data_IF_268032193878
#
_entry.id   IF_268032193878
#
_cell.length_a   1.000
_cell.length_b   1.000
_cell.length_c   1.000
_cell.angle_alpha   90.00
_cell.angle_beta   90.00
_cell.angle_gamma   90.00
#
_symmetry.space_group_name_H-M   'P 1'
#
loop_
_entity.id
_entity.type
_entity.pdbx_description
1 polymer ?
#
# COMPACT_ATOMS: atom_id res chain seq x y z
N UNK A 1 -5.63 -11.97 2.46
CA UNK A 1 -5.75 -11.55 1.49
C UNK A 1 -5.82 -10.03 0.80
N UNK A 2 -6.14 -9.13 2.18
CA UNK A 2 -5.29 -7.72 1.65
C UNK A 2 -4.10 -7.48 1.47
N UNK A 3 -2.69 -7.85 2.08
CA UNK A 3 -1.48 -8.03 1.26
C UNK A 3 -1.45 -8.25 -0.30
N UNK A 4 -2.03 -9.62 -0.49
CA UNK A 4 -2.11 -10.12 -1.59
C UNK A 4 -3.08 -8.90 -2.98
N UNK A 5 -3.84 -8.65 -2.44
CA UNK A 5 -4.73 -7.54 -3.15
C UNK A 5 -3.85 -6.16 -3.46
N UNK A 6 -2.77 -5.33 -2.30
CA UNK A 6 -2.13 -4.20 -2.35
C UNK A 6 -0.95 -4.96 -3.47
N UNK A 7 -0.21 -6.54 -3.22
CA UNK A 7 0.53 -6.25 -3.91
C UNK A 7 0.55 -6.59 -5.74
N UNK A 8 -0.45 -7.49 -5.85
CA UNK A 8 -1.59 -7.42 -7.03
C UNK A 8 -2.05 -6.08 -7.53
N UNK A 9 -2.32 -5.38 -6.70
CA UNK A 9 -2.74 -4.02 -7.52
C UNK A 9 -1.71 -3.10 -7.63
N UNK A 10 -0.22 -3.22 -7.18
CA UNK A 10 0.79 -2.62 -7.34
C UNK A 10 1.40 -3.21 -8.81
N UNK A 11 1.21 -4.95 -8.92
CA UNK A 11 1.32 -4.90 -10.56
C UNK A 11 0.62 -4.75 -11.65
N UNK A 12 -0.74 -4.49 -11.57
CA UNK A 12 -1.69 -4.11 -12.37
C UNK A 12 -1.09 -2.45 -12.31
N UNK A 13 -1.03 -1.62 -11.88
CA UNK A 13 -0.12 -0.43 -11.90
C UNK A 13 1.23 -0.78 -12.73
N UNK A 14 2.23 -1.26 -12.31
CA UNK A 14 3.14 -1.42 -13.32
C UNK A 14 3.51 -2.05 -14.36
N UNK A 15 2.38 -3.09 -14.71
CA UNK A 15 1.87 -3.60 -16.45
C UNK A 15 1.12 -2.81 -17.00
N UNK A 16 0.62 -1.09 -16.00
CA UNK A 16 -0.23 -0.36 -17.07
C UNK A 16 -1.62 -0.82 -17.45
N UNK A 17 -1.77 -2.18 -16.45
CA UNK A 17 -3.31 -2.72 -16.75
C UNK A 17 -4.59 -2.21 -16.13
N UNK A 18 -4.31 -0.87 -15.54
CA UNK A 18 -5.34 -0.22 -14.30
C UNK A 18 -6.92 0.20 -14.81
N UNK A 19 -6.90 0.57 -16.73
CA UNK A 19 -7.67 1.18 -17.15
C UNK A 19 -8.02 0.04 -18.65
N UNK A 20 -8.01 -1.24 -18.20
CA UNK A 20 -8.23 -1.78 -19.52
C UNK A 20 -9.90 -2.61 -19.30
N UNK A 21 -10.18 -2.35 -18.11
CA UNK A 21 -11.80 -2.71 -18.34
C UNK A 21 -12.69 -0.79 -17.57
N UNK A 22 -13.48 -1.10 -18.93
CA UNK A 22 -13.71 0.63 -19.26
C UNK A 22 -15.04 0.68 -18.34
N UNK A 23 -16.09 -0.41 -18.48
CA UNK A 23 -17.04 -0.47 -17.18
C UNK A 23 -16.94 -1.01 -16.09
N UNK A 24 -17.98 0.16 -15.64
CA UNK A 24 -18.21 -0.28 -13.54
C UNK A 24 -19.16 -1.18 -13.77
N UNK A 25 -19.48 -2.12 -13.70
CA UNK A 25 -20.20 -3.76 -13.79
C UNK A 25 -19.54 -4.40 -11.77
N UNK A 26 -20.22 -3.84 -11.00
CA UNK A 26 -19.79 -4.43 -9.43
C UNK A 26 -20.45 -5.99 -9.58
N UNK A 27 -21.31 -6.24 -9.93
CA UNK A 27 -21.92 -7.67 -9.46
C UNK A 27 -21.78 -8.56 -11.21
N UNK A 28 -21.97 -8.02 -12.55
CA UNK A 28 -21.85 -8.75 -13.84
C UNK A 28 -20.09 -8.66 -14.26
N UNK A 29 -19.87 -7.59 -14.00
CA UNK A 29 -18.71 -7.60 -13.93
C UNK A 29 -17.66 -8.71 -13.72
N UNK A 30 -17.57 -9.56 -12.84
CA UNK A 30 -17.31 -10.62 -12.03
C UNK A 30 -16.87 -11.81 -13.19
N UNK A 31 -17.87 -12.02 -14.03
CA UNK A 31 -17.47 -13.06 -15.60
C UNK A 31 -16.71 -12.52 -15.83
N UNK A 32 -15.37 -13.35 -16.17
CA UNK A 32 -14.54 -13.45 -17.34
C UNK A 32 -15.24 -13.73 -18.38
N UNK A 33 -14.70 -13.42 -19.52
CA UNK A 33 -14.87 -13.05 -20.89
C UNK A 33 -14.29 -14.43 -21.34
N UNK A 34 -15.18 -15.55 -21.91
CA UNK A 34 -14.99 -17.17 -22.15
C UNK A 34 -15.55 -16.81 -24.20
N UNK A 35 -16.02 -16.41 -24.40
CA UNK A 35 -15.72 -16.63 -26.32
C UNK A 35 -15.04 -15.50 -26.71
N UNK A 36 -14.46 -15.63 -28.01
CA UNK A 36 -13.92 -14.97 -28.66
C UNK A 36 -14.62 -13.48 -29.35
N UNK A 37 -16.03 -13.51 -29.11
CA UNK A 37 -16.75 -13.01 -29.74
C UNK A 37 -16.86 -11.80 -28.24
N UNK A 38 -16.94 -12.08 -26.80
CA UNK A 38 -16.99 -11.83 -25.89
C UNK A 38 -16.07 -10.62 -25.71
N UNK A 39 -15.07 -11.84 -26.37
CA UNK A 39 -13.39 -10.82 -26.14
C UNK A 39 -12.90 -9.08 -26.87
N UNK A 40 -13.75 -9.94 -28.26
CA UNK A 40 -13.73 -8.77 -28.84
C UNK A 40 -14.27 -7.78 -28.72
N UNK A 41 -15.42 -7.85 -27.94
CA UNK A 41 -16.58 -6.70 -27.67
C UNK A 41 -15.88 -5.93 -26.94
N UNK A 42 -15.42 -6.70 -25.58
CA UNK A 42 -14.37 -5.64 -24.59
C UNK A 42 -12.99 -5.32 -25.26
N UNK A 43 -12.60 -5.73 -26.58
CA UNK A 43 -11.32 -5.54 -26.48
C UNK A 43 -11.88 -3.97 -27.88
N UNK A 44 -13.15 -3.90 -28.24
CA UNK A 44 -13.14 -2.77 -28.97
C UNK A 44 -13.67 -1.88 -28.88
N UNK A 45 -14.37 -2.08 -26.93
CA UNK A 45 -14.20 -1.00 -25.88
C UNK A 45 -13.03 -0.09 -25.98
N UNK A 46 -12.14 -1.43 -25.48
CA UNK A 46 -10.59 -0.75 -24.84
C UNK A 46 -9.83 -0.23 -26.35
N UNK A 47 -10.08 -0.35 -27.78
CA UNK A 47 -9.55 0.58 -28.36
C UNK A 47 -9.96 1.71 -28.86
N UNK A 48 -11.32 2.19 -28.02
CA UNK A 48 -12.13 3.48 -28.42
C UNK A 48 -11.05 4.22 -26.80
N UNK A 49 -10.29 4.20 -26.12
CA UNK A 49 -9.86 4.67 -25.23
C UNK A 49 -8.15 5.00 -25.34
N UNK A 50 -8.03 6.17 -24.42
CA UNK A 50 -6.87 7.27 -24.90
C UNK A 50 -5.98 6.19 -24.47
N UNK A 51 -5.61 5.26 -23.45
CA UNK A 51 -4.56 4.08 -22.82
C UNK A 51 -4.04 3.63 -23.90
N UNK A 52 -5.17 2.95 -25.02
CA UNK A 52 -4.88 2.06 -26.43
C UNK A 52 -3.97 3.33 -27.52
N UNK A 53 -4.28 4.41 -27.34
CA UNK A 53 -4.17 5.26 -28.41
C UNK A 53 -2.79 6.27 -27.78
N UNK A 54 -2.33 6.06 -26.69
CA UNK A 54 -1.05 6.55 -25.99
C UNK A 54 -0.11 5.19 -25.49
N UNK A 55 -0.41 4.58 -24.72
CA UNK A 55 0.26 3.79 -23.91
C UNK A 55 0.38 2.03 -24.46
N UNK A 56 -0.71 1.55 -25.06
CA UNK A 56 -0.85 0.43 -25.29
C UNK A 56 -0.77 0.32 -27.01
N UNK A 57 0.13 1.27 -27.84
CA UNK A 57 -0.64 1.23 -29.73
C UNK A 57 0.08 -0.10 -30.29
N UNK A 58 -1.31 -0.61 -30.85
CA UNK A 58 -1.25 -1.96 -31.73
C UNK A 58 -1.16 -3.15 -30.98
N UNK A 59 -1.45 -2.72 -29.76
CA UNK A 59 -1.54 -4.68 -29.33
C UNK A 59 -2.33 -5.64 -29.56
N UNK A 60 -1.90 -7.04 -29.77
CA UNK A 60 -2.63 -7.76 -29.99
C UNK A 60 -3.78 -8.28 -28.97
N UNK A 61 -4.96 -9.08 -29.56
CA UNK A 61 -6.16 -9.48 -28.47
C UNK A 61 -5.30 -10.00 -27.13
N UNK A 62 -4.58 -10.76 -27.61
CA UNK A 62 -3.80 -11.82 -26.59
C UNK A 62 -2.83 -11.16 -25.41
N UNK A 63 -2.44 -9.75 -25.92
CA UNK A 63 -1.78 -8.47 -25.14
C UNK A 63 -2.93 -8.22 -24.10
N UNK A 64 -4.21 -7.87 -24.93
CA UNK A 64 -5.33 -7.30 -24.29
C UNK A 64 -5.76 -7.97 -23.24
N UNK A 65 -5.98 -9.31 -23.04
CA UNK A 65 -6.09 -10.43 -22.50
C UNK A 65 -5.09 -10.59 -21.12
N UNK A 66 -4.03 -10.31 -21.66
CA UNK A 66 -3.05 -10.52 -20.53
C UNK A 66 -3.51 -9.61 -19.33
N UNK A 67 -3.32 -7.93 -19.57
CA UNK A 67 -3.66 -6.71 -18.90
C UNK A 67 -5.11 -6.40 -18.61
N UNK A 68 -6.52 -7.10 -18.75
CA UNK A 68 -7.63 -7.26 -18.39
C UNK A 68 -7.58 -8.49 -17.65
N UNK A 69 -7.25 -9.77 -17.33
CA UNK A 69 -6.88 -10.26 -16.19
C UNK A 69 -6.04 -10.01 -15.10
N UNK A 70 -5.52 -9.54 -15.34
CA UNK A 70 -4.30 -8.37 -14.71
C UNK A 70 -5.81 -7.46 -13.52
N UNK A 71 -6.62 -6.62 -14.12
CA UNK A 71 -7.25 -5.63 -13.46
C UNK A 71 -8.48 -6.42 -12.73
N UNK A 72 -9.18 -7.51 -13.88
CA UNK A 72 -10.06 -8.63 -13.69
C UNK A 72 -10.12 -9.15 -12.01
N UNK A 73 -8.54 -9.89 -12.30
CA UNK A 73 -8.54 -10.57 -10.82
C UNK A 73 -8.34 -9.49 -9.53
N UNK A 74 -7.64 -8.44 -10.08
CA UNK A 74 -7.35 -7.26 -8.76
C UNK A 74 -9.36 -7.04 -8.17
N UNK A 75 -10.00 -6.64 -9.32
CA UNK A 75 -10.97 -6.13 -9.08
C UNK A 75 -12.11 -7.73 -8.06
N UNK A 76 -11.61 -8.83 -8.77
CA UNK A 76 -12.32 -10.20 -8.23
C UNK A 76 -12.08 -10.14 -6.94
N UNK A 77 -10.62 -10.47 -6.38
CA UNK A 77 -10.19 -10.86 -5.36
C UNK A 77 -10.71 -9.42 -4.24
N UNK A 78 -10.81 -8.35 -4.96
CA UNK A 78 -11.48 -7.00 -3.63
C UNK A 78 -12.86 -7.34 -3.69
N UNK A 79 -13.86 -7.48 -4.41
CA UNK A 79 -15.14 -8.52 -4.34
C UNK A 79 -15.48 -9.32 -3.44
N UNK A 80 -14.17 -10.81 -3.47
CA UNK A 80 -14.29 -11.58 -2.89
C UNK A 80 -13.75 -11.53 -1.43
N UNK A 81 -12.85 -10.17 -1.41
CA UNK A 81 -12.94 -9.81 -0.20
C UNK A 81 -13.64 -9.07 1.20
N UNK A 82 -14.91 -8.61 0.30
CA UNK A 82 -15.95 -8.09 0.74
C UNK A 82 -16.84 -9.15 0.93
N UNK A 83 -17.60 -10.20 0.81
CA UNK A 83 -17.41 -11.31 1.02
C UNK A 83 -17.33 -11.85 2.25
N UNK A 84 -15.79 -12.44 1.99
CA UNK A 84 -15.36 -13.11 3.24
C UNK A 84 -14.89 -12.39 4.57
N UNK A 85 -14.88 -10.89 4.28
CA UNK A 85 -15.31 -9.85 5.77
C UNK A 85 -16.64 -9.90 5.84
N UNK A 86 -17.00 -9.29 5.16
CA UNK A 86 -18.87 -8.44 5.65
C UNK A 86 -19.94 -9.68 6.00
N UNK A 87 -19.42 -10.89 5.38
CA UNK A 87 -20.67 -11.87 5.72
C UNK A 87 -20.54 -12.59 7.04
N UNK A 88 -19.25 -13.09 7.45
CA UNK A 88 -18.70 -13.63 8.72
C UNK A 88 -18.77 -12.62 10.12
N UNK A 89 -18.34 -11.20 9.74
CA UNK A 89 -18.61 -10.13 10.76
C UNK A 89 -20.30 -9.77 10.53
N UNK A 90 -21.23 -9.75 9.85
CA UNK A 90 -22.41 -9.55 9.93
C UNK A 90 -23.01 -10.88 11.01
N UNK A 91 -22.96 -12.06 10.55
CA UNK A 91 -23.35 -12.93 11.24
C UNK A 91 -22.85 -12.84 12.92
N UNK A 92 -21.44 -12.56 12.99
CA UNK A 92 -21.12 -12.28 14.06
C UNK A 92 -21.85 -11.47 15.17
N UNK A 93 -22.21 -10.32 14.64
CA UNK A 93 -22.32 -9.07 15.15
C UNK A 93 -24.16 -9.69 15.42
N UNK A 94 -24.84 -9.96 14.16
CA UNK A 94 -25.99 -10.08 14.69
C UNK A 94 -26.29 -10.96 15.42
N UNK A 95 -25.70 -12.64 15.55
CA UNK A 95 -25.84 -13.40 16.61
C UNK A 95 -25.56 -12.91 18.53
N UNK A 96 -24.80 -11.72 18.34
CA UNK A 96 -24.56 -11.62 19.82
C UNK A 96 -22.87 -11.99 20.09
N UNK A 97 -22.45 -12.66 19.58
CA UNK A 97 -21.03 -12.85 19.61
C UNK A 97 -19.97 -12.21 19.59
N UNK A 98 -20.59 -10.52 19.30
CA UNK A 98 -19.29 -9.54 19.33
C UNK A 98 -19.90 -8.39 20.58
N UNK A 99 -18.84 -8.18 21.38
CA UNK A 99 -19.06 -6.96 22.03
C UNK A 99 -19.53 -5.67 21.42
N UNK A 100 -20.66 -4.79 22.08
CA UNK A 100 -21.02 -3.85 21.36
C UNK A 100 -19.55 -2.58 20.58
N UNK A 101 -18.41 -3.13 21.68
CA UNK A 101 -17.51 -2.06 21.16
C UNK A 101 -16.66 -2.91 19.86
N UNK A 102 -16.96 -4.40 20.18
CA UNK A 102 -16.29 -4.93 19.17
C UNK A 102 -16.95 -4.67 17.98
N UNK A 103 -18.39 -5.05 17.87
CA UNK A 103 -19.51 -4.36 16.87
C UNK A 103 -19.10 -2.96 15.78
N UNK A 104 -18.81 -1.91 16.84
CA UNK A 104 -18.63 -0.79 16.46
C UNK A 104 -17.19 -1.04 16.04
N UNK A 105 -16.24 -1.50 15.96
CA UNK A 105 -14.87 -1.60 15.45
C UNK A 105 -14.96 -2.51 13.80
N UNK A 106 -16.05 -3.82 14.13
CA UNK A 106 -16.11 -4.67 12.83
C UNK A 106 -17.02 -3.47 11.50
N UNK A 107 -17.60 -2.71 12.19
CA UNK A 107 -18.52 -1.44 11.03
C UNK A 107 -17.56 -0.62 10.59
N UNK A 108 -16.98 0.46 11.42
CA UNK A 108 -15.74 1.15 11.25
C UNK A 108 -15.38 0.36 9.76
N UNK A 109 -14.53 -1.07 10.36
CA UNK A 109 -13.61 -1.53 9.07
C UNK A 109 -14.04 -2.29 8.30
N UNK A 110 -15.97 -2.29 7.99
CA UNK A 110 -16.60 -2.46 6.62
C UNK A 110 -16.82 -1.00 6.42
N UNK A 111 -16.91 0.21 7.12
CA UNK A 111 -17.13 0.89 6.19
C UNK A 111 -15.83 1.63 5.47
N UNK A 112 -14.84 1.27 5.83
CA UNK A 112 -13.24 1.44 5.47
C UNK A 112 -12.81 0.21 3.78
N UNK A 113 -13.94 -0.65 3.87
CA UNK A 113 -13.86 -1.41 2.78
C UNK A 113 -14.66 -1.16 1.74
N UNK A 114 -16.14 -0.78 2.45
CA UNK A 114 -16.86 0.35 1.15
C UNK A 114 -16.00 1.36 0.73
N UNK A 115 -15.56 2.12 1.45
CA UNK A 115 -14.36 3.13 1.17
C UNK A 115 -13.56 3.06 0.25
N UNK A 116 -12.39 1.62 0.04
CA UNK A 116 -11.93 0.90 -0.75
C UNK A 116 -12.60 1.27 -2.47
N UNK A 117 -13.52 0.11 -2.38
CA UNK A 117 -14.43 0.28 -3.23
C UNK A 117 -14.44 1.40 -3.93
N UNK A 118 -15.35 2.24 -3.47
CA UNK A 118 -15.48 3.73 -4.03
C UNK A 118 -14.50 4.64 -4.16
N UNK A 119 -12.76 4.59 -3.78
CA UNK A 119 -11.86 5.02 -4.09
C UNK A 119 -11.47 4.89 -5.47
N UNK A 120 -11.64 3.02 -5.11
CA UNK A 120 -10.76 2.65 -6.64
C UNK A 120 -11.71 2.58 -7.85
N UNK A 121 -12.85 2.86 -7.79
CA UNK A 121 -14.15 3.15 -8.67
C UNK A 121 -13.86 4.72 -9.09
N UNK A 122 -13.23 5.52 -8.48
CA UNK A 122 -13.27 6.85 -8.56
C UNK A 122 -11.85 6.88 -9.32
N UNK A 123 -10.69 6.51 -8.69
CA UNK A 123 -9.71 6.56 -9.43
C UNK A 123 -9.45 5.84 -11.07
N UNK A 124 -10.31 5.00 -11.49
CA UNK A 124 -10.73 4.26 -12.43
C UNK A 124 -11.75 5.66 -13.57
N UNK A 125 -12.93 5.99 -12.85
CA UNK A 125 -13.74 6.81 -13.62
C UNK A 125 -12.74 7.94 -13.70
N UNK A 126 -11.82 8.57 -13.20
CA UNK A 126 -11.38 9.65 -13.33
C UNK A 126 -10.28 9.66 -14.65
N UNK A 127 -9.64 8.57 -14.46
CA UNK A 127 -8.62 7.82 -15.74
C UNK A 127 -9.51 7.72 -16.86
N UNK A 128 -10.87 7.83 -17.38
CA UNK A 128 -11.69 7.41 -18.16
C UNK A 128 -12.35 8.85 -18.79
N UNK A 129 -12.15 9.71 -18.18
CA UNK A 129 -12.69 11.12 -18.61
C UNK A 129 -12.02 11.67 -19.93
N UNK A 130 -12.68 11.76 -20.95
CA UNK A 130 -13.06 12.39 -22.20
C UNK A 130 -11.63 13.59 -22.41
N UNK A 131 -11.95 14.51 -21.29
CA UNK A 131 -11.04 15.64 -21.70
C UNK A 131 -9.86 15.60 -21.40
N UNK A 132 -9.03 14.12 -21.48
CA UNK A 132 -7.66 13.09 -21.27
C UNK A 132 -7.52 13.49 -23.13
N UNK A 133 -8.26 12.95 -23.95
CA UNK A 133 -7.99 12.69 -24.98
C UNK A 133 -7.50 13.96 -26.00
N UNK A 134 -8.04 15.16 -25.48
CA UNK A 134 -7.93 16.65 -26.43
C UNK A 134 -6.51 17.25 -25.70
N UNK A 135 -5.92 16.57 -24.85
CA UNK A 135 -4.38 17.29 -23.87
C UNK A 135 -3.41 16.34 -24.47
N UNK A 136 -2.65 17.26 -25.34
CA UNK A 136 -1.46 16.21 -26.17
C UNK A 136 -0.84 15.73 -25.15
N UNK A 137 -0.43 17.02 -24.34
CA UNK A 137 0.41 16.41 -22.98
C UNK A 137 0.86 15.60 -21.89
N UNK A 138 -0.57 14.99 -22.15
CA UNK A 138 -1.05 14.18 -20.74
C UNK A 138 -1.34 12.40 -21.20
N UNK A 139 -0.62 11.81 -20.72
CA UNK A 139 -0.46 10.37 -20.78
C UNK A 139 -1.72 9.95 -19.63
N UNK A 140 -2.52 9.32 -20.17
CA UNK A 140 -4.05 8.96 -19.75
C UNK A 140 -3.46 7.48 -18.59
N UNK A 141 -3.40 8.16 -17.39
CA UNK A 141 -3.03 7.53 -16.34
C UNK A 141 -3.60 8.13 -15.17
N UNK A 142 -4.18 7.19 -13.87
CA UNK A 142 -4.41 7.31 -12.95
C UNK A 142 -3.53 8.29 -12.11
N UNK A 143 -4.17 9.24 -11.77
CA UNK A 143 -3.29 10.33 -11.13
C UNK A 143 -2.65 10.09 -9.59
N UNK A 144 -1.30 10.22 -9.19
CA UNK A 144 -0.60 9.46 -8.34
C UNK A 144 -1.33 10.41 -6.89
N UNK A 145 -2.18 11.21 -6.63
CA UNK A 145 -3.42 11.08 -5.83
C UNK A 145 -3.78 10.14 -5.54
N UNK A 146 -4.66 10.25 -6.50
CA UNK A 146 -5.81 9.05 -6.59
C UNK A 146 -5.34 7.46 -6.13
N UNK A 147 -4.32 7.20 -6.97
CA UNK A 147 -3.17 5.77 -6.27
C UNK A 147 -2.53 5.96 -5.14
N UNK A 148 -2.02 6.80 -4.26
CA UNK A 148 -2.12 7.39 -3.36
C UNK A 148 -2.78 7.00 -1.93
N UNK A 149 -3.76 7.87 -2.48
CA UNK A 149 -4.83 8.09 -1.37
C UNK A 149 -6.11 6.46 -1.40
N UNK A 150 -5.79 6.14 -2.62
CA UNK A 150 -5.97 4.41 -2.30
C UNK A 150 -5.37 3.73 -1.44
N UNK A 151 -4.12 3.55 -1.96
CA UNK A 151 -3.44 2.74 -0.53
C UNK A 151 -3.04 2.80 0.39
N UNK A 152 -3.15 4.55 0.75
CA UNK A 152 -3.39 5.22 1.88
C UNK A 152 -4.73 4.39 2.76
N UNK A 153 -5.96 4.39 2.06
CA UNK A 153 -7.00 3.71 2.74
C UNK A 153 -7.26 2.53 3.29
N UNK A 154 -6.27 1.60 1.54
CA UNK A 154 -5.64 0.08 2.36
C UNK A 154 -5.12 -0.14 3.07
N UNK A 155 -4.08 1.07 3.36
CA UNK A 155 -2.70 0.24 4.51
C UNK A 155 -3.60 0.92 5.69
N UNK A 156 -4.73 1.53 6.36
CA UNK A 156 -5.73 2.19 7.11
C UNK A 156 -6.54 0.60 7.14
N UNK A 157 -7.06 -0.27 6.37
CA UNK A 157 -7.87 -1.03 6.36
C UNK A 157 -7.19 -2.18 6.98
N UNK A 158 -5.93 -2.68 6.02
CA UNK A 158 -4.88 -3.36 6.58
C UNK A 158 -4.24 -3.68 8.34
N UNK A 159 -3.53 -2.06 8.52
CA UNK A 159 -3.61 -2.28 9.91
C UNK A 159 -4.35 -1.94 10.86
N UNK A 160 -5.98 -1.85 10.45
CA UNK A 160 -6.96 -2.18 11.54
C UNK A 160 -7.44 -3.60 11.47
N UNK A 161 -7.30 -4.30 10.25
CA UNK A 161 -7.64 -5.85 10.38
C UNK A 161 -6.84 -6.22 11.22
N UNK A 162 -5.55 -6.14 10.94
CA UNK A 162 -4.06 -6.76 11.72
C UNK A 162 -4.28 -6.54 13.15
N UNK A 163 -4.33 -5.33 13.80
CA UNK A 163 -4.61 -4.92 15.27
C UNK A 163 -5.84 -5.65 15.87
N UNK A 164 -7.14 -5.63 15.26
CA UNK A 164 -7.79 -6.39 15.29
C UNK A 164 -7.87 -7.39 15.56
N UNK A 165 -7.52 -8.28 14.26
CA UNK A 165 -7.20 -9.85 14.40
C UNK A 165 -6.07 -10.41 15.74
N UNK A 166 -4.81 -9.67 15.51
CA UNK A 166 -4.86 -9.78 16.51
C UNK A 166 -4.80 -9.78 18.02
N UNK A 167 -5.64 -8.84 18.09
CA UNK A 167 -6.08 -8.63 20.09
C UNK A 167 -6.92 -9.62 20.15
N UNK A 168 -8.38 -10.25 18.95
CA UNK A 168 -9.14 -11.09 19.11
C UNK A 168 -8.09 -12.33 19.44
N UNK A 169 -7.13 -12.61 18.80
CA UNK A 169 -6.23 -13.94 19.05
C UNK A 169 -5.33 -14.00 20.34
N UNK A 170 -4.90 -12.54 20.75
CA UNK A 170 -4.23 -12.50 22.05
C UNK A 170 -5.32 -12.76 23.05
N UNK A 171 -6.21 -12.25 23.12
CA UNK A 171 -7.63 -12.09 24.32
C UNK A 171 -8.00 -13.84 24.49
N UNK A 172 -8.38 -14.10 23.14
CA UNK A 172 -9.18 -15.61 23.04
C UNK A 172 -7.57 -16.54 23.74
N UNK A 173 -6.32 -16.34 23.75
CA UNK A 173 -5.16 -17.08 23.91
C UNK A 173 -5.42 -16.94 25.67
N UNK A 174 -5.85 -15.44 26.36
CA UNK A 174 -5.49 -15.22 27.81
C UNK A 174 -6.86 -15.91 28.77
N UNK A 175 -8.11 -15.50 27.94
CA UNK A 175 -9.53 -16.74 28.28
C UNK A 175 -9.36 -17.97 28.38
N UNK A 176 -8.42 -18.60 27.54
CA UNK A 176 -8.31 -19.71 27.10
C UNK A 176 -6.99 -20.55 28.41
N UNK A 177 -6.20 -19.55 29.01
CA UNK A 177 -5.64 -20.01 30.22
C UNK A 177 -4.32 -20.31 29.12
N UNK A 178 -3.73 -19.94 27.64
CA UNK A 178 -3.18 -20.73 26.86
C UNK A 178 -1.70 -19.38 26.88
N UNK A 179 -1.60 -18.49 27.73
CA UNK A 179 -1.05 -17.44 27.88
C UNK A 179 0.01 -17.93 28.87
N UNK A 180 1.14 -17.69 28.68
CA UNK A 180 2.17 -18.32 29.84
C UNK A 180 2.28 -16.72 31.05
N UNK A 181 2.51 -17.40 32.09
CA UNK A 181 2.17 -16.35 33.06
C UNK A 181 1.85 -14.74 32.88
N UNK A 182 0.58 -14.47 33.00
CA UNK A 182 -0.17 -13.20 32.52
C UNK A 182 0.12 -12.16 33.18
N UNK A 183 0.15 -11.90 34.39
CA UNK A 183 0.43 -11.36 35.42
C UNK A 183 1.66 -10.72 35.53
N UNK A 184 2.76 -11.68 35.36
CA UNK A 184 4.16 -10.99 35.28
C UNK A 184 4.73 -10.06 33.67
N UNK A 185 3.85 -10.80 32.47
CA UNK A 185 3.62 -10.34 31.61
C UNK A 185 2.64 -8.89 31.20
N UNK A 186 1.65 -8.36 32.83
CA UNK A 186 0.88 -7.36 32.77
C UNK A 186 2.14 -6.38 33.23
N UNK A 187 2.57 -6.54 34.04
CA UNK A 187 3.73 -5.73 34.89
C UNK A 187 4.80 -5.41 34.01
N UNK A 188 5.36 -6.58 33.13
CA UNK A 188 6.18 -5.70 32.46
C UNK A 188 6.03 -4.85 31.27
N UNK A 189 5.02 -4.89 30.69
CA UNK A 189 3.96 -4.21 29.39
C UNK A 189 3.77 -2.76 30.30
N UNK A 190 3.64 -2.83 31.67
CA UNK A 190 3.32 -1.79 32.24
C UNK A 190 4.41 -0.71 32.64
N UNK A 191 5.71 -1.06 32.19
CA UNK A 191 7.06 -0.68 32.87
C UNK A 191 7.24 1.06 32.14
N UNK A 192 7.48 1.79 32.81
CA UNK A 192 8.13 2.90 31.86
C UNK A 192 8.58 2.40 30.96
N UNK A 193 9.92 1.91 30.56
CA UNK A 193 10.43 1.54 29.81
C UNK A 193 9.58 1.11 28.56
N UNK A 194 8.64 0.18 28.69
CA UNK A 194 8.32 -0.44 27.55
C UNK A 194 6.97 0.55 26.97
N UNK A 195 6.45 1.36 28.10
CA UNK A 195 5.32 2.55 27.38
C UNK A 195 6.08 3.30 26.68
N UNK A 196 7.38 3.94 26.54
CA UNK A 196 8.16 4.95 26.33
C UNK A 196 8.35 4.18 24.53
N UNK A 197 8.53 3.16 24.63
CA UNK A 197 9.32 1.95 23.84
C UNK A 197 7.85 2.00 22.61
N UNK A 198 6.90 1.31 23.65
CA UNK A 198 5.63 1.00 22.62
C UNK A 198 5.26 2.63 21.82
N UNK A 199 5.52 3.93 22.27
CA UNK A 199 5.23 4.81 21.61
C UNK A 199 6.17 5.05 20.65
N UNK A 200 6.73 5.05 20.69
CA UNK A 200 8.22 4.94 19.64
C UNK A 200 8.16 3.85 18.50
N UNK A 201 7.17 2.85 18.48
CA UNK A 201 6.99 1.82 17.75
C UNK A 201 6.22 2.10 16.88
N UNK A 202 5.19 3.28 17.92
CA UNK A 202 3.83 3.55 17.19
C UNK A 202 3.87 4.48 15.91
N UNK A 203 5.10 5.32 16.58
CA UNK A 203 5.78 6.17 15.45
C UNK A 203 6.28 5.60 14.59
N UNK A 204 7.26 4.71 14.58
CA UNK A 204 8.41 4.46 13.56
C UNK A 204 6.66 3.48 12.52
N UNK A 205 6.22 2.83 13.16
CA UNK A 205 4.96 2.03 12.08
C UNK A 205 4.10 3.28 11.14
N UNK A 206 4.10 4.26 11.89
CA UNK A 206 3.08 5.58 10.82
C UNK A 206 4.32 5.51 10.16
N UNK A 207 5.56 6.16 10.50
CA UNK A 207 6.88 6.38 9.53
C UNK A 207 7.19 5.44 8.25
N UNK A 208 7.04 4.51 8.64
CA UNK A 208 6.94 2.78 7.76
C UNK A 208 5.63 3.67 6.62
N UNK A 209 4.57 4.10 7.53
CA UNK A 209 3.88 4.60 6.32
C UNK A 209 3.51 4.94 5.41
N UNK A 210 3.87 6.00 6.07
CA UNK A 210 4.48 7.49 5.40
C UNK A 210 5.20 7.46 4.32
N UNK A 211 6.46 6.47 4.76
CA UNK A 211 7.44 6.27 3.25
C UNK A 211 6.79 5.24 2.25
N UNK A 212 5.58 4.17 2.58
CA UNK A 212 5.17 3.70 1.57
C UNK A 212 4.04 4.48 0.82
N UNK A 213 3.67 5.47 1.45
CA UNK A 213 2.66 6.44 0.63
C UNK A 213 3.54 7.33 -0.50
N UNK A 214 4.42 7.84 -0.31
CA UNK A 214 5.99 8.19 -0.95
C UNK A 214 6.22 6.95 -1.96
N UNK A 215 6.34 6.29 -1.61
CA UNK A 215 6.58 5.08 -2.27
C UNK A 215 5.57 5.00 -4.14
N UNK A 216 4.21 5.54 -3.23
CA UNK A 216 2.97 5.49 -4.35
C UNK A 216 2.81 6.18 -5.02
N UNK A 217 3.77 7.93 -4.81
CA UNK A 217 3.61 9.44 -5.77
C UNK A 217 4.71 8.72 -6.38
N UNK A 218 6.19 8.14 -6.49
CA UNK A 218 6.87 7.95 -7.30
C UNK A 218 6.57 7.12 -7.84
N UNK A 219 5.52 6.14 -7.85
CA UNK A 219 5.11 4.84 -8.98
C UNK A 219 3.93 5.51 -9.89
N UNK A 220 3.51 6.62 -9.34
CA UNK A 220 2.46 7.42 -9.85
C UNK A 220 2.83 7.95 -10.99
N UNK A 221 4.02 8.99 -10.73
CA UNK A 221 4.26 9.64 -11.57
C UNK A 221 5.66 9.35 -12.58
N UNK A 222 6.03 8.00 -12.59
CA UNK A 222 7.08 7.23 -12.51
C UNK A 222 8.19 7.94 -13.22
N UNK A 223 8.49 8.10 -11.94
CA UNK A 223 9.58 8.99 -11.09
C UNK A 223 10.86 7.72 -11.06
N UNK A 224 10.58 6.63 -10.35
CA UNK A 224 11.92 5.62 -10.45
C UNK A 224 12.74 5.70 -11.69
N UNK A 225 12.09 5.87 -12.86
CA UNK A 225 12.86 5.78 -14.02
C UNK A 225 13.93 6.95 -14.34
N UNK A 226 13.84 8.07 -13.41
CA UNK A 226 14.78 9.22 -13.75
C UNK A 226 16.27 9.59 -13.14
N UNK A 227 16.59 9.07 -12.15
CA UNK A 227 17.57 9.15 -11.77
C UNK A 227 17.63 7.82 -11.24
N UNK A 228 18.72 6.71 -11.98
CA UNK A 228 18.94 5.56 -11.58
C UNK A 228 20.41 4.88 -10.83
N UNK A 229 20.82 5.67 -10.42
CA UNK A 229 22.19 6.03 -9.54
C UNK A 229 21.99 6.11 -8.08
N UNK A 230 22.68 5.34 -7.27
CA UNK A 230 22.44 5.39 -5.77
C UNK A 230 24.39 5.92 -4.98
N UNK A 231 24.31 6.27 -4.00
CA UNK A 231 23.63 7.13 -3.35
C UNK A 231 23.12 8.70 -4.53
N UNK A 232 23.67 8.59 -5.64
CA UNK A 232 24.36 9.85 -6.43
C UNK A 232 22.75 10.15 -6.80
N UNK A 233 22.03 11.56 -7.47
CA UNK A 233 21.30 11.56 -8.70
C UNK A 233 21.77 12.80 -9.69
N UNK A 234 22.04 12.04 -10.30
CA UNK A 234 23.29 13.08 -11.74
C UNK A 234 24.66 13.19 -10.89
N UNK A 235 25.11 14.26 -10.98
CA UNK A 235 26.53 14.87 -10.54
C UNK A 235 26.78 15.04 -8.74
N UNK A 236 26.00 14.92 -8.36
CA UNK A 236 25.09 15.43 -6.60
C UNK A 236 24.67 14.58 -6.13
N UNK A 237 24.27 14.49 -4.53
CA UNK A 237 23.44 13.61 -3.89
C UNK A 237 22.12 14.26 -4.04
N UNK A 238 21.89 15.58 -4.34
CA UNK A 238 20.70 15.46 -4.95
C UNK A 238 20.50 16.56 -6.35
N UNK A 239 19.63 16.36 -7.07
CA UNK A 239 19.58 16.62 -8.59
C UNK A 239 19.83 18.63 -8.20
N UNK A 240 20.18 19.04 -9.48
CA UNK A 240 20.17 19.97 -9.51
C UNK A 240 19.12 21.40 -9.34
N UNK A 241 19.27 22.01 -8.11
CA UNK A 241 18.38 23.12 -7.31
C UNK A 241 17.54 23.89 -8.95
N UNK A 242 18.12 24.07 -9.57
CA UNK A 242 16.94 24.49 -11.11
C UNK A 242 16.01 23.39 -11.53
N UNK A 243 16.29 22.05 -11.44
CA UNK A 243 15.18 21.01 -11.11
C UNK A 243 13.67 21.06 -9.79
N UNK A 244 14.54 21.10 -8.75
CA UNK A 244 13.59 20.99 -7.74
C UNK A 244 12.93 21.99 -7.45
N UNK A 245 12.59 23.20 -8.03
CA UNK A 245 11.97 23.84 -7.51
C UNK A 245 11.15 25.14 -8.76
N UNK A 246 11.90 24.38 -10.29
CA UNK A 246 11.19 25.00 -11.04
C UNK A 246 9.45 24.48 -11.98
N UNK A 247 8.97 25.51 -12.58
CA UNK A 247 7.51 24.96 -12.47
C UNK A 247 7.29 24.05 -14.15
N UNK A 248 8.24 23.76 -15.10
CA UNK A 248 8.53 23.47 -16.41
C UNK A 248 8.48 22.12 -15.50
N UNK A 249 8.95 21.31 -14.52
CA UNK A 249 9.29 19.98 -13.97
C UNK A 249 7.83 19.36 -13.03
N UNK A 250 6.85 20.56 -12.60
CA UNK A 250 5.81 20.20 -11.88
C UNK A 250 4.80 20.45 -12.98
N UNK A 251 3.79 18.93 -13.31
CA UNK A 251 2.95 18.44 -13.85
C UNK A 251 1.68 19.27 -13.79
N UNK A 252 1.56 20.57 -14.61
CA UNK A 252 0.32 21.14 -14.76
C UNK A 252 0.45 22.95 -14.71
N UNK A 253 -1.08 23.76 -14.74
CA UNK A 253 -1.40 24.38 -14.94
C UNK A 253 -0.44 25.23 -13.21
N UNK A 254 0.43 26.90 -13.84
CA UNK A 254 1.62 27.47 -12.81
C UNK A 254 0.77 27.87 -11.93
N UNK A 255 0.76 26.84 -10.25
CA UNK A 255 -0.17 26.83 -9.10
C UNK A 255 1.12 26.89 -7.70
N UNK A 256 1.94 27.73 -7.97
CA UNK A 256 2.65 27.53 -6.44
C UNK A 256 3.60 26.58 -6.17
N UNK A 257 5.01 26.96 -5.31
CA UNK A 257 6.16 26.46 -5.34
C UNK A 257 5.20 24.88 -4.15
N UNK A 258 4.24 24.95 -3.60
CA UNK A 258 4.06 23.58 -3.29
C UNK A 258 3.84 22.31 -4.01
N UNK A 259 3.23 22.72 -5.11
CA UNK A 259 3.09 21.47 -6.42
C UNK A 259 4.45 20.36 -6.44
N UNK A 260 5.25 21.16 -6.99
CA UNK A 260 6.94 20.58 -6.58
C UNK A 260 6.88 19.10 -5.77
N UNK A 261 6.55 19.51 -4.56
CA UNK A 261 6.66 18.10 -3.44
C UNK A 261 5.78 17.00 -4.21
N UNK A 262 4.39 17.28 -4.78
CA UNK A 262 3.94 16.18 -5.14
C UNK A 262 3.48 15.81 -6.43
N UNK A 263 4.17 16.82 -7.70
CA UNK A 263 3.97 16.64 -9.01
C UNK A 263 5.63 16.43 -10.07
N UNK A 264 6.36 17.51 -9.17
CA UNK A 264 7.63 17.44 -9.56
C UNK A 264 8.30 15.53 -9.51
N UNK A 265 8.24 15.18 -10.67
CA UNK A 265 9.18 13.90 -9.98
C UNK A 265 10.51 13.64 -9.77
N UNK A 266 11.43 14.62 -9.64
CA UNK A 266 12.43 14.50 -9.31
C UNK A 266 12.54 14.71 -8.02
N UNK A 267 12.04 15.71 -7.95
CA UNK A 267 11.62 15.82 -6.15
C UNK A 267 10.92 15.14 -5.20
N UNK A 268 9.67 14.52 -5.97
CA UNK A 268 9.46 13.03 -5.36
C UNK A 268 10.16 12.26 -5.12
N UNK A 269 11.07 11.68 -5.95
CA UNK A 269 12.17 10.75 -6.30
C UNK A 269 13.36 10.90 -5.14
N UNK A 270 13.56 12.36 -4.67
CA UNK A 270 14.57 12.67 -3.80
C UNK A 270 13.66 12.43 -2.47
N UNK A 271 12.45 13.42 -2.11
CA UNK A 271 12.12 12.71 -0.58
C UNK A 271 11.79 11.59 -0.48
N UNK A 272 11.52 10.23 -1.71
CA UNK A 272 11.26 9.11 -1.09
C UNK A 272 12.58 8.62 -0.73
N UNK A 273 13.25 8.59 -1.29
CA UNK A 273 14.79 7.92 -0.94
C UNK A 273 15.60 8.93 0.12
N UNK A 274 15.34 10.08 0.76
CA UNK A 274 15.41 10.72 2.20
C UNK A 274 14.54 9.88 3.11
N UNK A 275 13.39 10.04 3.28
CA UNK A 275 12.12 9.27 3.77
C UNK A 275 12.77 7.65 4.39
N UNK A 276 13.19 6.96 2.86
CA UNK A 276 13.25 5.55 2.81
C UNK A 276 14.84 5.50 3.99
N UNK A 277 15.60 5.97 3.73
CA UNK A 277 16.84 6.25 4.75
C UNK A 277 16.64 7.03 6.22
N UNK A 278 15.80 7.82 6.49
CA UNK A 278 15.46 8.30 7.60
C UNK A 278 14.81 6.82 8.32
N UNK A 279 13.61 5.94 7.45
CA UNK A 279 12.95 5.00 7.89
C UNK A 279 13.74 4.14 8.59
N UNK A 280 14.73 3.66 7.51
CA UNK A 280 15.65 2.75 7.71
C UNK A 280 16.78 3.03 9.24
N UNK A 281 17.10 4.08 9.50
CA UNK A 281 17.86 4.16 10.24
C UNK A 281 17.33 4.63 11.86
N UNK A 282 16.07 5.21 11.63
CA UNK A 282 14.76 5.34 12.67
C UNK A 282 14.68 3.55 13.05
N UNK A 283 14.62 2.71 12.47
CA UNK A 283 14.28 1.50 12.71
C UNK A 283 15.49 0.49 13.07
N UNK A 284 16.59 1.13 13.08
CA UNK A 284 18.06 0.35 13.08
C UNK A 284 18.27 0.71 14.67
N UNK A 285 17.84 2.16 14.80
CA UNK A 285 17.98 2.75 16.18
C UNK A 285 16.84 2.19 16.97
N UNK A 286 15.94 1.98 17.22
CA UNK A 286 14.90 0.94 17.20
C UNK A 286 15.55 -0.25 17.57
N UNK A 287 15.96 -1.01 16.59
CA UNK A 287 16.54 -2.40 16.75
C UNK A 287 17.93 -2.76 17.86
N UNK A 288 18.92 -1.33 17.65
CA UNK A 288 19.44 -1.27 18.64
C UNK A 288 19.37 -1.26 20.12
N UNK A 289 18.27 -0.39 20.41
CA UNK A 289 17.89 -0.35 22.03
C UNK A 289 16.89 -1.17 21.95
N UNK A 290 16.14 -1.94 21.41
CA UNK A 290 15.42 -2.75 22.12
C UNK A 290 15.79 -4.43 22.18
N UNK A 291 17.15 -4.41 21.14
CA UNK A 291 17.88 -5.66 21.48
C UNK A 291 18.33 -6.22 23.43
N UNK A 292 18.67 -4.79 23.70
CA UNK A 292 19.12 -5.12 25.41
C UNK A 292 18.18 -5.28 25.87
N UNK A 293 16.58 -4.75 25.78
CA UNK A 293 15.43 -4.89 26.63
C UNK A 293 15.04 -5.61 27.16
N UNK A 294 14.43 -6.01 28.19
CA UNK A 294 13.37 -7.38 28.45
C UNK A 294 12.23 -7.23 27.65
N UNK A 295 12.03 -8.12 26.96
CA UNK A 295 11.06 -7.98 25.73
C UNK A 295 10.34 -9.20 25.81
N UNK A 296 9.40 -9.11 26.28
CA UNK A 296 8.31 -10.39 26.02
C UNK A 296 8.76 -11.46 24.10
N UNK A 297 8.72 -12.80 24.07
CA UNK A 297 9.37 -13.28 22.59
C UNK A 297 8.73 -12.62 21.65
N UNK A 298 7.23 -12.74 21.80
CA UNK A 298 6.42 -12.47 20.72
C UNK A 298 7.12 -10.87 19.92
N UNK A 299 7.19 -9.86 20.88
CA UNK A 299 7.76 -8.97 20.58
C UNK A 299 9.70 -8.69 20.15
N UNK A 300 9.90 -9.42 20.67
CA UNK A 300 11.46 -9.68 20.26
C UNK A 300 11.04 -10.32 18.69
N UNK A 301 10.82 -11.75 18.51
CA UNK A 301 10.65 -12.07 17.23
C UNK A 301 10.62 -10.48 16.46
N UNK A 302 9.06 -9.50 16.70
CA UNK A 302 8.91 -9.19 15.69
C UNK A 302 9.79 -7.89 15.59
N UNK A 303 10.88 -7.36 16.66
CA UNK A 303 11.90 -5.92 16.48
C UNK A 303 12.80 -6.73 15.75
N UNK A 304 13.28 -8.22 15.55
CA UNK A 304 14.44 -8.64 14.75
C UNK A 304 13.86 -8.71 12.88
N UNK A 305 12.33 -8.84 12.64
CA UNK A 305 11.36 -9.42 11.92
C UNK A 305 11.84 -7.80 11.40
N UNK A 306 10.95 -6.53 12.09
CA UNK A 306 11.25 -5.61 11.63
C UNK A 306 12.62 -4.78 10.53
N UNK A 307 13.49 -5.24 11.71
CA UNK A 307 15.13 -5.02 11.01
C UNK A 307 15.37 -5.27 9.77
N UNK A 308 14.90 -6.73 9.90
CA UNK A 308 15.40 -8.07 8.53
C UNK A 308 14.85 -7.42 7.62
N UNK A 309 13.27 -7.14 7.76
CA UNK A 309 12.73 -6.18 6.42
C UNK A 309 13.12 -4.82 6.65
N UNK A 310 13.40 -4.09 7.58
CA UNK A 310 13.97 -2.96 6.90
C UNK A 310 14.82 -2.54 6.13
N UNK A 311 15.81 -3.82 6.28
CA UNK A 311 17.61 -4.09 5.72
C UNK A 311 17.21 -4.46 3.79
N UNK A 312 16.08 -5.62 4.11
CA UNK A 312 15.64 -6.01 2.64
C UNK A 312 15.24 -4.72 2.34
N UNK A 313 14.28 -3.90 2.53
CA UNK A 313 13.58 -2.73 2.06
C UNK A 313 14.64 -2.03 1.29
N UNK A 314 15.68 -1.62 1.61
CA UNK A 314 16.62 -0.46 1.07
C UNK A 314 17.54 -1.71 0.02
N UNK A 315 17.80 -2.43 0.53
CA UNK A 315 18.44 -3.74 -0.88
C UNK A 315 17.36 -3.59 -2.00
N UNK A 316 16.09 -4.03 -1.92
CA UNK A 316 15.34 -3.95 -2.55
C UNK A 316 14.83 -2.68 -3.23
N UNK A 317 14.73 -1.87 -2.99
CA UNK A 317 14.92 -0.12 -3.18
C UNK A 317 15.68 0.42 -3.91
N UNK A 318 17.16 0.42 -3.96
CA UNK A 318 18.33 0.41 -4.17
C UNK A 318 18.36 -0.42 -5.73
N UNK A 319 18.43 -1.95 -5.71
CA UNK A 319 18.19 -2.54 -6.74
C UNK A 319 17.00 -2.52 -8.31
N UNK A 320 15.91 -2.06 -7.40
CA UNK A 320 15.43 -1.72 -8.48
C UNK A 320 15.73 -0.81 -9.13
N UNK A 321 15.86 0.37 -7.95
CA UNK A 321 16.49 1.86 -8.68
C UNK A 321 17.49 1.35 -9.83
N UNK A 322 18.90 0.90 -9.63
CA UNK A 322 19.94 1.18 -10.59
C UNK A 322 19.65 -0.32 -11.51
N UNK A 323 18.62 -0.89 -11.38
CA UNK A 323 18.56 -1.85 -12.70
C UNK A 323 17.26 -0.98 -13.67
N UNK A 324 16.73 -0.14 -13.26
CA UNK A 324 16.19 0.60 -14.17
C UNK A 324 14.23 -0.10 -14.16
N UNK A 325 14.17 -0.14 -12.50
CA UNK A 325 13.09 -0.05 -12.44
C UNK A 325 12.39 -1.70 -12.69
N UNK A 326 12.95 -2.84 -12.84
CA UNK A 326 12.77 -4.58 -13.44
C UNK A 326 11.36 -4.73 -12.33
N UNK A 327 10.29 -5.08 -13.31
CA UNK A 327 8.66 -5.19 -12.56
C UNK A 327 8.66 -6.21 -11.47
N UNK A 328 10.08 -7.20 -11.33
CA UNK A 328 9.79 -8.19 -10.60
C UNK A 328 10.41 -7.32 -9.21
N UNK A 329 11.36 -6.49 -9.50
CA UNK A 329 12.28 -6.00 -8.11
C UNK A 329 11.47 -4.69 -7.45
N UNK A 330 11.00 -3.91 -8.60
CA UNK A 330 9.42 -3.02 -7.69
C UNK A 330 7.98 -3.82 -7.35
N UNK A 331 7.72 -4.89 -7.60
CA UNK A 331 6.78 -5.55 -7.22
C UNK A 331 7.24 -6.50 -5.41
N UNK A 332 8.25 -6.79 -5.77
CA UNK A 332 9.56 -7.14 -4.10
C UNK A 332 9.49 -6.59 -3.14
N UNK A 333 9.85 -5.00 -3.90
CA UNK A 333 10.02 -4.10 -3.38
C UNK A 333 8.62 -3.39 -2.37
N UNK A 334 7.82 -3.53 -3.21
CA UNK A 334 6.05 -3.35 -3.05
C UNK A 334 5.94 -3.99 -1.54
N UNK A 335 5.90 -5.39 -2.03
CA UNK A 335 5.48 -6.55 -1.16
C UNK A 335 6.21 -6.78 0.58
N UNK A 336 7.60 -6.29 -0.05
CA UNK A 336 8.41 -6.30 1.60
C UNK A 336 8.24 -5.16 2.06
N UNK A 337 7.92 -3.74 1.15
CA UNK A 337 6.84 -2.86 2.46
C UNK A 337 5.83 -3.04 2.86
N UNK A 338 5.12 -3.86 2.61
CA UNK A 338 3.68 -4.15 3.32
C UNK A 338 4.21 -5.05 4.63
N UNK A 339 5.14 -6.16 4.26
CA UNK A 339 5.65 -6.91 5.29
C UNK A 339 6.32 -6.20 6.30
N UNK A 340 6.75 -4.96 6.33
CA UNK A 340 7.82 -4.07 7.10
C UNK A 340 6.79 -3.21 7.85
N UNK A 341 5.65 -3.05 7.22
CA UNK A 341 4.32 -2.13 7.92
C UNK A 341 3.77 -3.35 9.01
N UNK A 342 3.61 -4.48 8.34
CA UNK A 342 2.94 -5.58 9.31
C UNK A 342 4.10 -6.18 10.57
N UNK A 343 5.34 -6.10 10.67
CA UNK A 343 6.07 -6.24 11.05
C UNK A 343 6.05 -5.25 12.50
N UNK A 344 6.08 -3.51 12.45
CA UNK A 344 6.25 -2.57 12.75
C UNK A 344 5.05 -2.57 13.95
N UNK A 345 3.59 -2.81 13.38
CA UNK A 345 2.37 -2.76 14.05
C UNK A 345 2.08 -4.10 14.59
N UNK A 346 3.02 -5.23 14.16
CA UNK A 346 3.01 -6.45 15.23
C UNK A 346 3.74 -6.36 16.50
N UNK A 347 5.16 -5.66 16.28
CA UNK A 347 5.43 -5.00 17.51
C UNK A 347 4.97 -3.91 18.32
N UNK A 348 4.32 -3.23 17.65
CA UNK A 348 3.72 -1.87 18.90
C UNK A 348 2.61 -2.86 18.93
N UNK A 349 1.73 -4.05 18.56
CA UNK A 349 0.79 -5.03 19.35
C UNK A 349 0.75 -5.53 20.22
N UNK A 350 2.38 -6.39 20.51
CA UNK A 350 3.15 -7.25 21.24
C UNK A 350 3.56 -6.53 22.50
N UNK A 351 3.63 -5.08 22.66
CA UNK A 351 3.97 -4.18 23.17
C UNK A 351 3.00 -3.72 24.01
N UNK A 352 1.85 -3.78 23.73
CA UNK A 352 0.34 -3.19 24.16
C UNK A 352 -0.18 -4.02 25.38
N UNK A 353 -0.89 -3.14 27.10
CA UNK A 353 -1.20 -3.85 27.67
C UNK A 353 -2.03 -5.18 27.91
N UNK A 354 -2.18 -5.68 28.17
CA UNK A 354 -2.79 -6.93 28.46
C UNK A 354 -4.45 -6.55 29.01
N UNK A 355 -5.12 -6.81 28.37
CA UNK A 355 -6.45 -6.49 28.92
C UNK A 355 -6.86 -7.25 30.58
N UNK A 356 -7.59 -6.64 30.95
CA UNK A 356 -8.23 -7.02 32.63
C UNK A 356 -9.09 -7.75 32.02
N UNK A 357 -8.99 -8.98 32.29
CA UNK A 357 -10.36 -9.84 31.58
C UNK A 357 -11.04 -10.23 33.34
#
# INVERSE_FOLDING_TARGET
MVFGIVVWGGLTRLTESGLSIVEWKPITGAKLPTSDLEWDIEFEKYKQHPEYHKVHVGITLDDFKRIYFMEWFHRNIGRLFGVVFLGPAAYFVAKGKVSRRGAVKLGGLGVLLLGQGVMGWYMVASGLEEGMRERDDDVPRVSQYRLTSHLALAYVLYAGLALYGWNVLRTNRLVRGKLANPEHLRTLLQSRELTVFRRKTAASALLVGITCLSGAMVAGLDAGLLYNEFPMMGTGITPPLSELWHEFYARGDPSGMWRNFTENPTLVQLEHRVLAMTTFFVLSAMWWRGRGMQLPRGSRVALHAMYALATLQVALGVTTLINGVPIANASAHQANSVLLLASALRLYHTLRPLARI
#
